data_IF_292434687782
#
_entry.id   IF_292434687782
#
_cell.length_a   1.000
_cell.length_b   1.000
_cell.length_c   1.000
_cell.angle_alpha   90.00
_cell.angle_beta   90.00
_cell.angle_gamma   90.00
#
_symmetry.space_group_name_H-M   'P 1'
#
loop_
_entity.id
_entity.type
_entity.pdbx_description
1 polymer ?
#
# COMPACT_ATOMS: atom_id res chain seq x y z
N UNK A 1 18.84 7.22 4.24
CA UNK A 1 19.34 5.84 5.11
C UNK A 1 18.80 4.18 4.27
N UNK A 2 19.81 3.45 4.23
CA UNK A 2 19.57 2.01 3.44
C UNK A 2 18.45 1.17 4.33
N UNK A 3 17.47 0.52 3.79
CA UNK A 3 16.98 -0.86 4.71
C UNK A 3 16.64 -1.58 3.82
N UNK A 4 16.13 -2.87 4.46
CA UNK A 4 15.86 -4.43 3.41
C UNK A 4 14.22 -4.39 4.08
N UNK A 5 13.71 -4.48 2.41
CA UNK A 5 11.91 -4.70 3.01
C UNK A 5 12.17 -5.43 2.23
N UNK A 6 11.11 -6.27 3.01
CA UNK A 6 10.39 -7.98 2.40
C UNK A 6 8.48 -7.62 2.41
N UNK A 7 8.43 -7.61 1.26
CA UNK A 7 6.65 -7.29 0.80
C UNK A 7 6.07 -8.94 0.34
N UNK A 8 6.10 -9.39 1.54
CA UNK A 8 5.33 -10.65 1.51
C UNK A 8 4.11 -10.65 1.07
N UNK A 9 3.52 -12.12 0.76
CA UNK A 9 2.03 -12.05 0.14
C UNK A 9 1.07 -12.03 1.41
N UNK A 10 1.41 -12.81 2.62
CA UNK A 10 0.72 -12.75 3.87
C UNK A 10 1.26 -11.37 4.65
N UNK A 11 3.11 -11.10 4.83
CA UNK A 11 2.62 -10.31 5.69
C UNK A 11 4.22 -9.44 5.08
N UNK A 12 4.52 -8.42 5.26
CA UNK A 12 5.18 -7.31 5.38
C UNK A 12 6.51 -6.58 6.83
N UNK A 13 7.66 -6.59 6.28
CA UNK A 13 8.65 -6.54 6.93
C UNK A 13 9.84 -5.47 6.53
N UNK A 14 10.31 -4.61 7.27
CA UNK A 14 11.07 -4.00 7.35
C UNK A 14 12.41 -3.58 8.17
N UNK A 15 13.82 -4.50 7.80
CA UNK A 15 14.78 -3.57 8.46
C UNK A 15 15.96 -2.47 8.24
N UNK A 16 16.86 -2.43 9.20
CA UNK A 16 17.65 -1.76 9.13
C UNK A 16 19.03 -2.07 10.13
N UNK A 17 19.97 -1.61 9.62
CA UNK A 17 21.33 -2.07 9.74
C UNK A 17 21.60 -1.29 11.36
N UNK A 18 21.89 -1.94 12.52
CA UNK A 18 21.94 -1.13 13.75
C UNK A 18 23.08 -2.16 14.25
N UNK A 19 24.22 -1.88 15.00
CA UNK A 19 25.46 -2.15 15.13
C UNK A 19 26.31 -3.29 14.16
N UNK A 20 26.14 -3.54 12.91
CA UNK A 20 26.43 -4.47 12.25
C UNK A 20 25.93 -5.63 11.64
N UNK A 21 24.34 -5.54 12.53
CA UNK A 21 23.28 -6.63 12.19
C UNK A 21 21.87 -6.09 11.81
N UNK A 22 21.17 -6.79 10.88
CA UNK A 22 20.09 -6.30 10.70
C UNK A 22 18.66 -6.22 11.82
N UNK A 23 18.33 -5.44 12.16
CA UNK A 23 17.74 -4.95 12.97
C UNK A 23 15.91 -4.71 12.77
N UNK A 24 15.20 -5.27 13.07
CA UNK A 24 13.37 -5.24 12.28
C UNK A 24 12.69 -3.77 13.21
N UNK A 25 11.55 -2.89 12.18
CA UNK A 25 11.38 -2.21 12.66
C UNK A 25 9.84 -2.41 12.94
N UNK A 26 9.00 -1.53 14.16
CA UNK A 26 7.95 -1.72 14.88
C UNK A 26 6.87 -1.79 13.40
N UNK A 27 5.95 -2.48 13.32
CA UNK A 27 4.65 -1.91 12.31
C UNK A 27 3.56 -1.48 13.23
N UNK A 28 2.99 -2.41 13.35
CA UNK A 28 1.37 -2.41 14.30
C UNK A 28 1.32 -3.00 15.28
N UNK A 29 0.59 -2.76 16.65
CA UNK A 29 1.06 -2.77 18.13
C UNK A 29 2.17 -3.95 18.80
N UNK A 30 3.52 -3.19 17.79
CA UNK A 30 4.57 -3.88 18.64
C UNK A 30 5.04 -4.78 17.67
N UNK A 31 4.20 -5.66 16.82
CA UNK A 31 4.54 -6.23 16.06
C UNK A 31 5.63 -5.99 14.62
N UNK A 32 6.43 -6.51 14.60
CA UNK A 32 7.70 -6.23 13.85
C UNK A 32 6.88 -6.65 11.48
N UNK A 33 6.01 -7.58 12.01
CA UNK A 33 5.04 -7.98 10.90
C UNK A 33 4.27 -6.74 10.73
N UNK A 34 3.43 -6.90 9.38
CA UNK A 34 2.62 -5.88 8.97
C UNK A 34 1.79 -6.75 8.13
N UNK A 35 0.29 -7.29 8.29
CA UNK A 35 -0.33 -8.22 7.44
C UNK A 35 -0.58 -7.49 6.05
N UNK A 36 -0.07 -8.43 5.30
CA UNK A 36 -0.49 -7.65 3.66
C UNK A 36 -2.02 -7.41 2.93
N UNK A 37 -2.44 -6.48 4.16
CA UNK A 37 -3.78 -6.10 3.95
C UNK A 37 -4.22 -4.59 3.79
N UNK A 38 -5.33 -4.03 3.24
CA UNK A 38 -5.80 -2.59 2.97
C UNK A 38 -6.98 -2.53 2.58
N UNK A 39 -8.05 -1.60 3.34
CA UNK A 39 -8.83 -1.38 2.92
C UNK A 39 -9.05 0.30 2.47
N UNK A 40 -10.17 0.65 2.44
CA UNK A 40 -10.49 2.10 2.09
C UNK A 40 -11.85 2.11 1.78
N UNK A 41 -12.57 3.06 1.92
CA UNK A 41 -14.48 3.65 1.44
C UNK A 41 -14.27 2.90 0.05
N UNK A 42 -13.33 3.08 -0.90
CA UNK A 42 -13.62 2.28 -2.39
C UNK A 42 -12.15 2.50 -2.84
N UNK A 43 -12.17 1.38 -4.23
CA UNK A 43 -10.70 1.58 -4.96
C UNK A 43 -10.31 2.56 -5.20
N UNK A 44 -11.35 3.48 -5.82
CA UNK A 44 -11.06 4.84 -6.51
C UNK A 44 -9.81 5.58 -5.20
N UNK A 45 -10.55 5.54 -3.73
CA UNK A 45 -10.18 6.05 -2.81
C UNK A 45 -8.49 6.20 -2.69
N UNK A 46 -8.49 4.65 -2.79
CA UNK A 46 -6.68 4.55 -2.70
C UNK A 46 -6.25 5.33 -3.88
N UNK A 47 -6.28 5.47 -4.70
CA UNK A 47 -5.67 6.02 -6.20
C UNK A 47 -5.68 7.65 -5.60
N UNK A 48 -7.03 8.15 -5.27
CA UNK A 48 -7.05 9.70 -5.17
C UNK A 48 -5.89 10.06 -3.20
N UNK A 49 -6.27 8.84 -2.50
CA UNK A 49 -5.36 8.90 -1.16
C UNK A 49 -3.70 8.99 -2.00
N UNK A 50 -3.28 8.16 -2.82
CA UNK A 50 -2.28 8.17 -3.06
C UNK A 50 -1.20 9.53 -3.81
N UNK A 51 -2.49 9.71 -4.85
CA UNK A 51 -1.76 10.84 -5.53
C UNK A 51 -2.11 12.44 -5.17
N UNK A 52 -3.11 12.68 -4.64
CA UNK A 52 -3.66 13.44 -3.83
C UNK A 52 -3.08 14.27 -2.64
N UNK A 53 -3.32 13.10 -1.36
CA UNK A 53 -2.92 13.38 -0.19
C UNK A 53 -1.25 12.67 0.18
N UNK A 54 -0.70 12.01 -0.92
CA UNK A 54 0.45 11.92 -0.04
C UNK A 54 1.45 12.14 -1.84
N UNK A 55 0.74 12.98 -2.01
CA UNK A 55 1.80 13.67 -3.61
C UNK A 55 2.59 12.70 -4.35
N UNK A 56 2.25 11.63 -4.46
CA UNK A 56 2.53 10.59 -5.48
C UNK A 56 2.69 11.01 -6.78
N UNK A 57 3.78 11.42 -7.87
CA UNK A 57 3.56 11.98 -9.26
C UNK A 57 2.60 11.13 -9.90
N UNK A 58 1.42 11.22 -10.27
CA UNK A 58 0.79 10.67 -11.34
C UNK A 58 1.56 10.79 -12.83
N UNK A 59 2.34 10.15 -13.17
CA UNK A 59 3.53 9.74 -14.63
C UNK A 59 2.03 9.07 -15.60
N UNK A 60 2.48 9.51 -16.67
CA UNK A 60 1.74 8.64 -18.07
C UNK A 60 0.15 9.05 -18.19
N UNK A 61 -0.08 9.16 -19.43
CA UNK A 61 -1.98 9.85 -19.59
C UNK A 61 -2.80 8.83 -18.94
N UNK A 62 -2.11 7.29 -18.64
CA UNK A 62 -3.25 6.50 -18.28
C UNK A 62 -3.40 6.32 -16.67
N UNK A 63 -2.40 6.79 -15.85
CA UNK A 63 -2.29 6.84 -14.75
C UNK A 63 -3.15 8.21 -13.89
N UNK A 64 -2.94 9.76 -15.00
CA UNK A 64 -3.89 10.63 -15.09
C UNK A 64 -5.31 10.25 -14.77
N UNK A 65 -5.68 9.47 -16.48
CA UNK A 65 -6.94 9.12 -16.34
C UNK A 65 -7.56 8.18 -15.59
N UNK A 66 -7.06 7.77 -14.84
CA UNK A 66 -7.18 6.79 -13.91
C UNK A 66 -8.02 7.78 -12.49
N UNK A 67 -6.63 8.58 -11.90
CA UNK A 67 -7.21 9.59 -11.35
C UNK A 67 -8.36 10.41 -11.53
N UNK A 68 -8.35 11.11 -12.80
CA UNK A 68 -9.34 11.78 -12.83
C UNK A 68 -10.70 10.73 -12.34
N UNK A 69 -10.40 10.21 -13.07
CA UNK A 69 -12.03 9.29 -13.22
C UNK A 69 -12.19 8.70 -11.64
N UNK A 70 -11.13 8.50 -10.70
CA UNK A 70 -10.76 8.52 -8.99
C UNK A 70 -11.94 9.02 -8.51
N UNK A 71 -11.45 10.49 -8.78
CA UNK A 71 -11.64 11.58 -7.93
C UNK A 71 -13.16 12.05 -8.39
N UNK A 72 -13.44 11.82 -9.70
CA UNK A 72 -15.20 12.19 -10.14
C UNK A 72 -15.95 11.25 -10.04
N UNK A 73 -15.42 9.78 -9.70
CA UNK A 73 -16.36 8.60 -8.62
C UNK A 73 -16.27 8.99 -7.34
N UNK A 74 -15.13 8.98 -6.80
CA UNK A 74 -15.86 9.72 -5.45
C UNK A 74 -16.57 10.53 -5.06
N UNK A 75 -16.59 11.97 -5.60
CA UNK A 75 -17.04 12.83 -5.55
C UNK A 75 -18.86 12.71 -6.11
N UNK A 76 -19.11 11.74 -7.14
CA UNK A 76 -20.31 11.82 -7.64
C UNK A 76 -21.38 10.47 -6.08
N UNK A 77 -20.30 9.72 -5.54
CA UNK A 77 -20.83 8.87 -4.31
C UNK A 77 -20.23 9.49 -2.93
N UNK A 78 -20.58 11.01 -2.97
CA UNK A 78 -19.83 11.40 -1.87
C UNK A 78 -19.15 11.24 -1.10
N UNK A 79 -17.87 10.72 -1.07
CA UNK A 79 -16.86 9.73 -0.41
C UNK A 79 -15.70 11.46 -0.44
N UNK A 80 -15.56 12.05 0.57
CA UNK A 80 -14.18 12.03 1.10
C UNK A 80 -13.58 11.69 1.55
N UNK A 81 -12.47 11.71 0.94
CA UNK A 81 -11.18 10.86 0.89
C UNK A 81 -9.93 12.04 1.98
N UNK A 82 -9.91 11.20 3.21
CA UNK A 82 -8.78 11.92 4.00
C UNK A 82 -7.90 10.84 4.19
N UNK A 83 -6.90 11.74 4.99
CA UNK A 83 -5.63 10.51 5.01
C UNK A 83 -5.77 9.61 5.84
N UNK A 84 -6.74 9.56 6.65
CA UNK A 84 -7.17 7.86 7.58
C UNK A 84 -8.09 7.24 6.61
N UNK A 85 -8.77 7.58 5.33
CA UNK A 85 -9.34 6.94 4.56
C UNK A 85 -8.95 5.44 4.44
N UNK A 86 -7.77 5.21 3.89
CA UNK A 86 -6.99 3.92 3.66
C UNK A 86 -5.91 3.69 5.02
N UNK A 87 -6.47 2.36 5.52
CA UNK A 87 -6.38 1.34 6.26
C UNK A 87 -5.58 0.25 5.96
N UNK A 88 -4.48 -0.11 7.27
CA UNK A 88 -3.28 -1.35 6.94
C UNK A 88 -3.47 -2.15 7.94
N UNK A 89 -2.94 -3.50 7.62
CA UNK A 89 -2.73 -4.76 8.39
C UNK A 89 -3.89 -4.76 9.31
N UNK A 90 -3.86 -4.97 10.45
CA UNK A 90 -4.76 -5.52 11.32
C UNK A 90 -6.13 -4.50 11.60
N UNK A 91 -5.62 -3.04 11.29
CA UNK A 91 -6.95 -1.90 11.21
C UNK A 91 -7.62 -2.57 10.33
N UNK A 92 -6.97 -2.34 8.85
CA UNK A 92 -8.04 -2.78 7.84
C UNK A 92 -8.98 -4.25 8.26
N UNK A 93 -8.30 -4.62 8.71
CA UNK A 93 -9.35 -5.97 8.69
C UNK A 93 -10.70 -6.00 9.83
N UNK A 94 -9.76 -5.45 11.04
CA UNK A 94 -10.91 -4.95 11.74
C UNK A 94 -12.11 -4.11 10.97
N UNK A 95 -11.92 -3.00 10.59
CA UNK A 95 -12.91 -2.30 9.46
C UNK A 95 -13.47 -3.16 8.65
N UNK A 96 -12.93 -4.01 7.71
CA UNK A 96 -13.59 -5.05 7.07
C UNK A 96 -15.07 -5.90 7.81
N UNK A 97 -14.74 -6.21 8.55
CA UNK A 97 -15.15 -7.10 9.84
C UNK A 97 -16.30 -6.17 10.78
N UNK A 98 -16.41 -5.19 10.47
CA UNK A 98 -17.33 -4.10 11.46
C UNK A 98 -18.02 -3.79 10.08
N UNK A 99 -17.71 -3.69 8.96
CA UNK A 99 -18.68 -3.35 7.51
C UNK A 99 -18.44 -3.76 6.64
N UNK A 100 -18.76 -5.13 6.13
CA UNK A 100 -18.26 -5.80 5.25
C UNK A 100 -18.46 -5.47 3.65
N UNK A 101 -19.53 -4.61 4.10
CA UNK A 101 -20.09 -4.00 2.51
C UNK A 101 -20.27 -2.76 2.30
N UNK A 102 -19.81 -2.24 2.91
CA UNK A 102 -19.33 -0.61 3.06
C UNK A 102 -17.67 -0.65 2.48
N UNK A 103 -16.91 -1.14 2.72
CA UNK A 103 -15.35 -0.92 2.49
C UNK A 103 -15.33 -1.95 1.31
N UNK A 104 -13.89 -1.10 0.51
CA UNK A 104 -13.06 -1.84 -0.29
C UNK A 104 -11.93 -2.64 0.37
N UNK A 105 -11.85 -3.94 0.47
CA UNK A 105 -10.96 -5.06 1.36
C UNK A 105 -10.38 -5.67 0.53
N UNK A 106 -8.57 -5.28 0.55
CA UNK A 106 -8.31 -6.00 -0.45
C UNK A 106 -7.17 -7.12 0.75
N UNK A 107 -6.79 -7.97 0.30
CA UNK A 107 -5.55 -9.19 0.92
C UNK A 107 -5.11 -9.63 -0.08
N UNK A 108 -3.50 -9.82 0.33
CA UNK A 108 -2.38 -9.53 -0.44
C UNK A 108 -2.41 -9.04 -1.87
N UNK A 109 -2.14 -7.71 -2.17
CA UNK A 109 -1.98 -6.82 -3.37
C UNK A 109 -1.01 -7.32 -3.98
N UNK A 110 -0.23 -7.88 -3.50
CA UNK A 110 1.27 -8.25 -4.26
C UNK A 110 0.88 -9.64 -4.96
N UNK A 111 -0.16 -10.63 -4.65
CA UNK A 111 -0.88 -11.88 -5.61
C UNK A 111 -1.38 -11.52 -7.11
N UNK A 112 -1.65 -10.28 -7.49
CA UNK A 112 -2.25 -9.82 -8.33
C UNK A 112 -1.21 -9.39 -9.64
N UNK A 113 0.11 -9.11 -8.89
CA UNK A 113 1.11 -8.85 -10.00
C UNK A 113 2.06 -9.89 -10.39
N UNK A 114 2.16 -9.93 -12.20
CA UNK A 114 1.82 -11.30 -12.75
C UNK A 114 0.61 -12.14 -13.23
N UNK A 115 -0.42 -12.28 -12.94
CA UNK A 115 -1.58 -12.50 -13.61
C UNK A 115 -1.48 -12.18 -14.88
N UNK A 116 -1.82 -12.98 -15.67
CA UNK A 116 -2.37 -12.99 -17.12
C UNK A 116 -3.51 -12.46 -17.52
N UNK A 117 -3.65 -11.71 -18.41
CA UNK A 117 -5.41 -11.08 -19.34
C UNK A 117 -5.46 -9.89 -18.73
N UNK A 118 -4.39 -9.05 -17.71
CA UNK A 118 -5.13 -8.29 -17.10
C UNK A 118 -5.31 -6.99 -17.69
N UNK A 119 -6.52 -5.71 -18.06
CA UNK A 119 -6.26 -5.01 -18.72
C UNK A 119 -5.14 -3.27 -18.45
N UNK A 120 -4.22 -2.66 -18.85
CA UNK A 120 -4.11 -1.58 -18.52
C UNK A 120 -4.47 -0.52 -16.91
N UNK A 121 -5.68 -0.59 -16.97
CA UNK A 121 -6.14 -0.21 -15.75
C UNK A 121 -6.35 -0.84 -15.05
N UNK A 122 -6.55 -2.13 -14.92
CA UNK A 122 -6.38 -3.21 -14.24
C UNK A 122 -4.58 -3.25 -13.24
N UNK A 123 -4.12 -3.29 -14.22
CA UNK A 123 -2.64 -2.93 -13.17
C UNK A 123 -2.46 -2.39 -13.07
N UNK A 124 -2.81 -0.72 -13.36
CA UNK A 124 -2.25 0.87 -12.64
C UNK A 124 -3.02 0.57 -11.46
N UNK A 125 -4.04 0.00 -11.23
CA UNK A 125 -4.95 -0.10 -10.51
C UNK A 125 -3.90 -1.26 -8.73
N UNK A 126 -3.60 -2.08 -9.41
CA UNK A 126 -2.82 -3.02 -8.88
C UNK A 126 -1.33 -2.31 -8.28
N UNK A 127 -0.69 -1.59 -9.38
CA UNK A 127 0.25 -1.21 -9.00
C UNK A 127 -0.10 0.19 -7.76
N UNK A 128 -1.15 0.58 -8.14
CA UNK A 128 -1.15 1.82 -6.90
C UNK A 128 -1.83 0.96 -5.66
N UNK A 129 -2.16 0.09 -5.34
CA UNK A 129 -2.56 -1.07 -4.30
C UNK A 129 -1.39 -1.14 -3.09
N UNK A 130 -0.47 -1.86 -4.26
CA UNK A 130 1.19 -2.15 -3.84
C UNK A 130 1.97 -1.16 -3.20
N UNK A 131 1.88 0.47 -4.15
CA UNK A 131 2.57 1.59 -3.64
C UNK A 131 1.88 2.42 -2.41
N UNK A 132 0.49 2.30 -2.23
CA UNK A 132 0.00 2.68 -0.99
C UNK A 132 0.57 1.76 0.30
N UNK A 133 1.03 0.17 0.18
CA UNK A 133 0.97 -0.48 1.06
C UNK A 133 2.82 -0.11 1.45
N UNK A 134 3.39 0.44 0.09
CA UNK A 134 4.81 0.18 0.36
C UNK A 134 5.41 1.93 1.01
N UNK A 135 4.32 2.49 0.65
CA UNK A 135 4.38 3.72 1.37
C UNK A 135 4.13 4.07 2.71
N UNK A 136 3.01 3.51 3.10
CA UNK A 136 2.65 2.99 4.55
C UNK A 136 3.76 2.81 5.53
N UNK A 137 4.81 1.59 4.67
CA UNK A 137 5.55 0.89 5.43
C UNK A 137 6.44 1.81 5.39
N UNK A 138 6.88 2.90 4.54
CA UNK A 138 7.39 3.40 4.97
C UNK A 138 7.52 5.21 5.66
N UNK A 139 6.76 5.51 5.56
CA UNK A 139 6.36 6.65 6.80
C UNK A 139 6.40 5.79 8.16
N UNK A 140 5.76 4.87 8.17
CA UNK A 140 5.63 3.86 9.04
C UNK A 140 6.75 4.06 9.92
N UNK A 141 8.09 3.54 9.32
CA UNK A 141 9.47 3.18 9.42
C UNK A 141 10.07 4.42 9.91
N UNK A 142 9.96 5.45 9.13
CA UNK A 142 10.66 7.01 9.49
C UNK A 142 10.61 7.27 10.47
N UNK A 143 9.26 7.16 11.22
CA UNK A 143 9.01 7.92 12.59
C UNK A 143 9.96 7.07 13.81
N UNK A 144 10.20 5.89 13.62
CA UNK A 144 11.47 5.62 14.17
C UNK A 144 12.72 5.56 13.84
N UNK A 145 13.09 6.35 13.04
CA UNK A 145 14.66 6.65 12.54
C UNK A 145 14.62 8.02 12.28
N UNK A 146 16.54 8.28 12.47
CA UNK A 146 16.26 9.69 12.60
C UNK A 146 16.65 9.97 11.13
N UNK A 147 16.59 9.32 9.78
CA UNK A 147 17.04 10.12 8.70
C UNK A 147 15.80 9.12 8.07
N UNK A 148 14.88 10.10 6.71
CA UNK A 148 14.31 9.42 5.69
C UNK A 148 15.11 8.53 4.78
N UNK A 149 14.20 6.98 4.42
CA UNK A 149 14.89 6.41 3.94
C UNK A 149 15.10 6.61 1.97
N UNK A 150 15.66 6.61 1.89
CA UNK A 150 16.39 7.14 0.84
C UNK A 150 16.56 6.17 -0.60
N UNK A 151 16.73 4.67 -0.32
CA UNK A 151 17.45 3.33 -0.87
C UNK A 151 16.87 2.18 -0.35
N UNK A 152 15.90 1.15 -0.72
CA UNK A 152 15.79 -0.08 -0.49
C UNK A 152 16.61 -1.52 -1.32
N UNK A 153 16.81 -2.25 -0.39
CA UNK A 153 16.65 -3.27 -1.30
C UNK A 153 15.26 -4.63 -0.57
N UNK A 154 14.47 -4.69 -2.00
CA UNK A 154 13.38 -5.52 -1.86
C UNK A 154 13.63 -6.78 -2.38
N UNK A 155 13.25 -7.95 -1.45
CA UNK A 155 12.69 -9.06 -2.09
C UNK A 155 11.97 -9.30 -2.91
N UNK A 156 12.10 -10.66 -4.28
CA UNK A 156 11.09 -10.80 -4.79
C UNK A 156 10.58 -11.92 -4.79
N UNK A 157 9.56 -13.06 -4.89
CA UNK A 157 9.70 -14.40 -6.06
C UNK A 157 10.04 -14.38 -7.21
N UNK A 158 10.82 -15.35 -7.89
CA UNK A 158 10.90 -15.78 -9.24
C UNK A 158 10.00 -15.89 -10.24
N UNK A 159 8.58 -16.23 -9.41
CA UNK A 159 6.87 -16.61 -9.75
C UNK A 159 6.18 -15.99 -9.13
N UNK A 160 5.24 -14.97 -9.49
CA UNK A 160 4.51 -14.06 -8.53
C UNK A 160 3.28 -15.34 -8.56
N UNK A 161 3.30 -16.06 -9.44
CA UNK A 161 1.86 -17.10 -8.95
C UNK A 161 2.66 -19.00 -8.98
N UNK A 162 2.20 -19.38 -8.05
CA UNK A 162 3.20 -20.60 -7.47
C UNK A 162 1.99 -22.00 -8.25
#
# INVERSE_FOLDING_TARGET
MFVGFDYGTANCSIAVMQDGKPSLLKMENNSTLLPSMLCAPTREAVSEWLYRHHEVPATGAETQALLRRAVSFNREEDIDVQAASVQFGLSSLRQYVEDPEEVYFVKSPKSFLGASGLKPQQIALFEDLVCAMMLHIRKQSETQLPETIDQAVIGRPINFQG
#
